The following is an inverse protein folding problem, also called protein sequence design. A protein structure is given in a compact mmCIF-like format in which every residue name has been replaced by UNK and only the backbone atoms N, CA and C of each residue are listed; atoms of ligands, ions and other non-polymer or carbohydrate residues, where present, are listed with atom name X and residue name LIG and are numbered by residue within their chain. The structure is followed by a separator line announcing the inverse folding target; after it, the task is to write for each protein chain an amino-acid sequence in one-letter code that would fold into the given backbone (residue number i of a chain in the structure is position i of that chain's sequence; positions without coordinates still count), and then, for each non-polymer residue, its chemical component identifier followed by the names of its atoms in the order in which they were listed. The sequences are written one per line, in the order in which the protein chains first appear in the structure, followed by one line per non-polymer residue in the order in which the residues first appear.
data_IF_024388736372
#
_entry.id   IF_024388736372
#
_cell.length_a   1.000
_cell.length_b   1.000
_cell.length_c   1.000
_cell.angle_alpha   90.00
_cell.angle_beta   90.00
_cell.angle_gamma   90.00
#
_symmetry.space_group_name_H-M   'P 1'
#
loop_
_entity.id
_entity.type
_entity.pdbx_description
1 polymer ?
#
# COMPACT_ATOMS: atom_id res chain seq x y z
N UNK A 1 -43.56 58.08 -10.27
CA UNK A 1 -43.21 58.72 -8.95
C UNK A 1 -42.76 58.12 -8.53
N UNK A 2 -41.19 58.06 -8.21
CA UNK A 2 -40.45 57.79 -6.93
C UNK A 2 -39.06 58.12 -7.05
N UNK A 3 -38.07 58.79 -6.77
CA UNK A 3 -36.97 59.79 -6.85
C UNK A 3 -35.90 59.10 -7.11
N UNK A 4 -35.12 59.23 -7.90
CA UNK A 4 -33.26 58.96 -7.23
C UNK A 4 -32.89 59.37 -6.15
N UNK A 5 -31.63 58.70 -5.96
CA UNK A 5 -31.16 59.20 -5.26
C UNK A 5 -29.46 59.55 -5.84
N UNK A 6 -28.89 60.20 -5.65
CA UNK A 6 -27.54 60.43 -6.21
C UNK A 6 -26.54 60.57 -5.64
N UNK A 7 -25.43 59.30 -5.18
CA UNK A 7 -24.47 59.47 -4.25
C UNK A 7 -23.08 60.33 -5.42
N UNK A 8 -22.37 61.02 -4.89
CA UNK A 8 -21.39 61.80 -5.03
C UNK A 8 -20.41 60.97 -4.52
N UNK A 9 -19.30 60.72 -5.38
CA UNK A 9 -17.68 60.28 -4.83
C UNK A 9 -16.82 61.36 -4.15
N UNK A 10 -16.50 60.89 -2.62
CA UNK A 10 -15.66 61.46 -1.98
C UNK A 10 -14.13 60.91 -2.26
N UNK A 11 -13.53 61.87 -2.74
CA UNK A 11 -11.88 62.52 -2.75
C UNK A 11 -11.29 61.96 -1.41
N UNK A 12 -10.47 60.68 -1.33
CA UNK A 12 -9.45 60.52 -0.15
C UNK A 12 -8.50 61.00 -0.27
N UNK A 13 -7.94 62.14 -0.38
CA UNK A 13 -6.45 62.46 -0.31
C UNK A 13 -5.35 61.59 0.96
N UNK A 14 -4.22 60.83 0.43
CA UNK A 14 -3.88 60.33 1.09
C UNK A 14 -2.60 60.89 1.25
N UNK A 15 -2.56 61.66 2.38
CA UNK A 15 -0.94 61.79 2.90
C UNK A 15 0.45 61.22 3.05
N UNK A 16 1.48 60.94 2.21
CA UNK A 16 2.67 59.99 2.54
C UNK A 16 3.22 60.76 3.65
N UNK A 17 3.33 60.15 4.48
CA UNK A 17 4.10 60.29 5.99
C UNK A 17 5.57 59.37 5.44
N UNK A 18 6.65 60.10 4.88
CA UNK A 18 7.75 59.24 4.66
C UNK A 18 8.49 58.88 6.67
N UNK A 19 8.45 57.84 6.92
CA UNK A 19 9.10 57.55 8.17
C UNK A 19 10.71 57.00 7.69
N UNK A 20 11.40 58.32 7.88
CA UNK A 20 13.15 57.46 8.09
C UNK A 20 13.30 56.30 8.84
N UNK A 21 13.57 55.46 8.66
CA UNK A 21 13.81 53.90 9.71
C UNK A 21 15.86 54.28 9.88
N UNK A 22 15.88 54.63 10.60
CA UNK A 22 17.29 54.06 10.82
C UNK A 22 17.66 52.71 11.29
N UNK A 23 18.23 51.60 10.15
CA UNK A 23 18.81 50.49 10.91
C UNK A 23 19.56 50.65 11.68
N UNK A 24 19.39 50.22 12.85
CA UNK A 24 20.51 49.35 13.64
C UNK A 24 20.48 48.12 13.26
N UNK A 25 22.24 48.07 12.50
CA UNK A 25 22.64 46.75 12.18
C UNK A 25 23.50 46.16 13.35
N UNK A 26 22.37 44.90 14.41
CA UNK A 26 22.74 44.20 14.87
C UNK A 26 23.54 42.90 14.39
N UNK A 27 24.83 43.02 14.09
CA UNK A 27 25.58 41.75 13.69
C UNK A 27 25.72 41.10 14.93
N UNK A 28 24.29 39.95 15.05
CA UNK A 28 24.64 38.95 16.08
C UNK A 28 25.23 38.21 15.00
N UNK A 29 26.51 37.78 15.80
CA UNK A 29 27.50 36.04 15.28
C UNK A 29 26.69 35.42 16.15
N UNK A 30 25.57 34.65 15.75
CA UNK A 30 25.25 33.33 16.57
C UNK A 30 26.36 32.21 15.87
N UNK A 31 26.95 32.16 16.82
CA UNK A 31 27.72 30.63 16.24
C UNK A 31 26.91 29.52 16.53
N UNK A 32 26.72 29.08 15.04
CA UNK A 32 25.59 27.36 15.27
C UNK A 32 26.43 26.88 16.25
N UNK A 33 25.42 26.75 17.49
CA UNK A 33 26.08 25.26 18.43
C UNK A 33 26.23 24.32 17.76
N UNK A 34 27.46 23.88 17.76
CA UNK A 34 26.98 22.04 17.16
C UNK A 34 25.87 20.94 17.51
N UNK A 35 24.79 21.40 17.15
CA UNK A 35 23.96 19.92 17.81
C UNK A 35 24.68 18.63 17.85
N UNK A 36 24.97 18.17 18.71
CA UNK A 36 26.19 17.61 19.22
C UNK A 36 25.47 16.01 18.67
N UNK A 37 26.14 15.78 17.47
CA UNK A 37 25.48 14.08 16.64
C UNK A 37 25.07 13.43 17.45
N UNK A 38 24.24 12.81 17.29
CA UNK A 38 23.59 11.61 18.40
C UNK A 38 24.12 10.65 18.51
N UNK A 39 24.41 10.26 19.80
CA UNK A 39 25.26 9.19 20.51
C UNK A 39 24.89 7.77 18.69
N UNK A 40 26.18 6.79 18.46
CA UNK A 40 25.74 6.17 18.01
C UNK A 40 24.88 4.99 18.71
N UNK A 41 23.88 4.55 17.97
CA UNK A 41 22.99 3.42 18.25
C UNK A 41 23.39 2.25 18.77
N UNK A 42 22.90 1.23 19.63
CA UNK A 42 23.80 0.11 19.95
C UNK A 42 23.03 -0.96 19.30
N UNK A 43 24.06 -1.99 19.15
CA UNK A 43 23.64 -3.52 19.01
C UNK A 43 23.17 -4.10 20.11
N UNK A 44 21.63 -4.76 19.72
CA UNK A 44 21.34 -5.55 20.96
C UNK A 44 20.93 -7.29 20.10
N UNK A 45 21.91 -8.07 20.70
CA UNK A 45 21.50 -9.65 20.06
C UNK A 45 21.07 -10.05 20.71
N UNK A 46 19.62 -10.88 20.18
CA UNK A 46 18.98 -11.83 20.38
C UNK A 46 19.20 -13.39 19.83
N UNK A 47 19.44 -14.28 20.73
CA UNK A 47 19.27 -13.94 22.35
C UNK A 47 20.42 -13.79 23.26
N UNK A 48 21.52 -13.48 21.98
CA UNK A 48 22.58 -13.52 23.44
C UNK A 48 23.02 -11.82 24.57
N UNK A 49 22.42 -10.75 24.28
CA UNK A 49 22.33 -9.67 24.97
C UNK A 49 20.63 -9.70 25.30
N UNK A 50 19.92 -9.64 24.56
CA UNK A 50 18.49 -9.85 25.44
C UNK A 50 17.84 -11.28 24.68
N UNK A 51 16.59 -12.11 25.61
CA UNK A 51 16.26 -13.34 25.17
C UNK A 51 14.89 -13.15 24.25
N UNK A 52 14.58 -12.13 24.23
CA UNK A 52 13.48 -12.18 23.10
C UNK A 52 13.40 -11.07 22.31
N UNK A 53 12.61 -11.21 21.32
CA UNK A 53 12.82 -9.90 20.19
C UNK A 53 11.91 -8.83 21.20
N UNK A 54 10.78 -9.00 21.49
CA UNK A 54 10.19 -8.09 22.12
C UNK A 54 10.56 -7.40 23.32
N UNK A 55 11.62 -8.54 24.39
CA UNK A 55 12.35 -7.78 25.47
C UNK A 55 13.57 -6.69 24.34
N UNK A 56 13.74 -7.37 23.63
CA UNK A 56 14.68 -6.20 22.66
C UNK A 56 14.31 -5.02 22.39
N UNK A 57 13.12 -4.97 21.78
CA UNK A 57 12.29 -3.83 21.15
C UNK A 57 12.38 -2.91 22.41
N UNK A 58 11.35 -3.51 23.79
CA UNK A 58 11.34 -2.80 25.16
C UNK A 58 12.39 -2.57 25.77
N UNK A 59 13.63 -3.03 25.34
CA UNK A 59 15.04 -2.24 25.71
C UNK A 59 16.27 -1.42 24.74
N UNK A 60 15.81 -1.35 23.84
CA UNK A 60 15.72 -0.64 22.23
C UNK A 60 15.67 0.92 22.44
N UNK A 61 16.57 1.94 22.22
CA UNK A 61 16.63 3.80 22.23
C UNK A 61 16.70 3.85 20.89
N UNK A 62 16.25 4.74 20.36
CA UNK A 62 16.29 5.40 19.14
C UNK A 62 17.96 5.32 18.40
N UNK A 63 17.69 4.65 17.32
CA UNK A 63 18.80 4.36 16.57
C UNK A 63 19.86 3.51 17.14
N UNK A 64 18.98 2.58 17.90
CA UNK A 64 19.60 0.79 18.38
C UNK A 64 19.30 0.06 16.94
N UNK A 65 20.20 -1.29 16.51
CA UNK A 65 20.19 -2.25 15.60
C UNK A 65 19.59 -3.33 16.94
N UNK A 66 18.47 -3.71 16.58
CA UNK A 66 18.20 -5.02 16.66
C UNK A 66 18.51 -6.69 16.44
N UNK A 67 19.27 -7.35 16.57
CA UNK A 67 19.61 -8.47 15.26
C UNK A 67 19.29 -9.98 15.48
N UNK A 68 18.51 -10.30 15.49
CA UNK A 68 17.83 -11.93 15.37
C UNK A 68 18.87 -12.90 15.09
N UNK A 69 19.36 -13.66 15.97
CA UNK A 69 20.27 -14.98 15.27
C UNK A 69 18.71 -15.93 14.76
N UNK A 70 19.73 -17.04 13.79
CA UNK A 70 18.79 -17.74 13.39
C UNK A 70 17.64 -18.80 14.58
N UNK A 71 16.67 -18.53 14.10
CA UNK A 71 15.78 -19.43 14.30
C UNK A 71 14.07 -18.96 14.50
N UNK A 72 13.42 -19.56 14.81
CA UNK A 72 12.25 -19.91 14.19
C UNK A 72 11.50 -19.03 16.26
N UNK A 73 10.56 -17.44 15.57
CA UNK A 73 9.97 -16.64 16.61
C UNK A 73 8.49 -16.77 16.46
N UNK A 74 7.95 -16.46 17.36
CA UNK A 74 6.45 -16.23 17.67
C UNK A 74 6.21 -14.69 17.26
N UNK A 75 5.19 -14.49 16.35
CA UNK A 75 4.67 -13.15 16.10
C UNK A 75 3.78 -12.68 17.34
N UNK A 76 3.31 -11.52 17.08
CA UNK A 76 2.45 -11.04 17.76
C UNK A 76 3.10 -9.64 18.77
N UNK A 77 4.73 -9.14 18.15
CA UNK A 77 5.25 -8.26 18.53
C UNK A 77 4.49 -6.62 18.16
N UNK A 78 5.14 -6.11 19.24
CA UNK A 78 4.76 -4.05 18.89
C UNK A 78 5.93 -3.37 19.18
N UNK A 79 6.17 -2.80 17.94
CA UNK A 79 6.78 -1.39 18.34
C UNK A 79 6.25 -0.06 18.61
N UNK A 80 6.08 0.08 19.80
CA UNK A 80 4.88 1.37 19.85
C UNK A 80 5.40 2.27 19.61
N UNK A 81 5.13 3.35 19.74
CA UNK A 81 5.42 4.83 19.22
C UNK A 81 6.56 5.55 19.68
N UNK A 82 6.79 5.14 20.90
CA UNK A 82 8.14 5.83 21.63
C UNK A 82 9.39 5.18 20.96
N UNK A 83 9.26 3.99 20.26
CA UNK A 83 10.49 3.38 19.50
C UNK A 83 10.71 3.55 18.64
N UNK A 84 10.50 4.67 18.18
CA UNK A 84 11.39 5.40 16.92
C UNK A 84 12.55 5.00 16.32
N UNK A 85 13.11 5.30 14.87
CA UNK A 85 14.70 5.19 14.42
C UNK A 85 15.14 3.42 15.07
N UNK A 86 14.76 2.71 14.95
CA UNK A 86 15.30 1.51 15.04
C UNK A 86 15.03 0.85 13.52
N UNK A 87 16.42 0.08 13.93
CA UNK A 87 16.59 -0.96 12.86
C UNK A 87 16.33 -2.87 13.20
N UNK A 88 15.60 -3.23 12.96
CA UNK A 88 14.71 -4.78 13.17
C UNK A 88 15.41 -5.75 11.98
N UNK A 89 16.46 -6.47 12.38
CA UNK A 89 16.87 -7.49 11.40
C UNK A 89 17.78 -8.76 11.98
N UNK A 90 17.11 -9.34 10.90
CA UNK A 90 17.48 -11.07 11.13
C UNK A 90 19.08 -11.29 10.67
N UNK A 91 20.18 -12.24 11.51
CA UNK A 91 21.46 -12.77 10.77
C UNK A 91 21.23 -12.93 9.23
N UNK A 92 20.10 -13.82 9.06
CA UNK A 92 19.95 -14.20 7.46
C UNK A 92 18.27 -14.57 7.49
N UNK A 93 18.17 -13.84 6.21
CA UNK A 93 16.81 -13.88 5.97
C UNK A 93 15.70 -15.28 6.22
N UNK A 94 16.73 -16.32 5.12
CA UNK A 94 16.05 -17.60 5.09
C UNK A 94 15.87 -18.31 6.50
N UNK A 95 16.76 -18.14 8.01
CA UNK A 95 17.29 -18.52 9.38
C UNK A 95 16.42 -17.80 9.88
N UNK A 96 15.75 -16.71 9.97
CA UNK A 96 15.00 -15.88 10.89
C UNK A 96 13.82 -15.90 10.33
N UNK A 97 12.89 -16.65 10.85
CA UNK A 97 11.69 -16.62 10.75
C UNK A 97 10.29 -17.01 11.56
N UNK A 98 9.57 -16.19 11.87
CA UNK A 98 8.78 -16.05 12.25
C UNK A 98 7.31 -16.91 12.06
N UNK A 99 7.03 -17.46 13.08
CA UNK A 99 5.76 -18.41 12.72
C UNK A 99 4.75 -18.48 13.30
N UNK A 100 3.35 -17.80 12.44
CA UNK A 100 1.93 -17.55 13.32
C UNK A 100 1.42 -18.90 13.52
N UNK A 101 1.76 -19.80 13.44
CA UNK A 101 1.26 -20.94 13.53
C UNK A 101 -0.36 -21.31 13.02
N UNK A 102 -0.57 -20.62 12.18
CA UNK A 102 -2.32 -20.15 11.71
C UNK A 102 -3.24 -19.42 12.22
N UNK A 103 -2.75 -18.85 13.62
CA UNK A 103 -3.47 -18.49 14.81
C UNK A 103 -3.56 -17.10 15.00
N UNK A 104 -1.81 -16.95 14.78
CA UNK A 104 -1.56 -15.54 15.12
C UNK A 104 -1.90 -14.18 14.25
N UNK A 105 -1.57 -13.14 14.72
CA UNK A 105 -2.49 -12.35 14.10
C UNK A 105 -1.53 -11.78 12.96
N UNK A 106 -0.74 -10.86 13.95
CA UNK A 106 0.42 -10.01 12.95
C UNK A 106 2.33 -10.75 13.57
N UNK A 107 2.70 -10.86 12.48
CA UNK A 107 4.16 -11.09 12.92
C UNK A 107 4.49 -9.56 13.64
N UNK A 108 5.03 -8.26 13.28
CA UNK A 108 5.34 -7.21 13.72
C UNK A 108 4.38 -5.80 13.46
N UNK A 109 4.22 -5.61 14.50
CA UNK A 109 3.12 -4.34 14.26
C UNK A 109 4.19 -2.70 14.76
N UNK A 110 4.25 -2.13 13.53
CA UNK A 110 5.18 -0.86 13.76
C UNK A 110 3.85 0.69 14.20
N UNK A 111 3.87 1.19 15.57
CA UNK A 111 3.73 2.31 15.40
C UNK A 111 4.27 3.38 15.70
N UNK A 112 5.59 2.85 15.28
CA UNK A 112 7.02 4.07 15.51
C UNK A 112 7.08 4.25 14.06
N UNK A 113 7.71 5.70 14.20
CA UNK A 113 8.20 6.35 12.69
C UNK A 113 10.01 6.11 12.57
N UNK A 114 9.87 6.21 11.25
CA UNK A 114 11.35 5.63 10.77
C UNK A 114 12.33 4.42 11.55
N UNK A 115 11.00 3.10 11.65
CA UNK A 115 11.03 1.90 11.57
C UNK A 115 11.97 1.18 10.75
N UNK A 116 13.10 0.33 10.63
CA UNK A 116 13.47 -0.54 9.67
C UNK A 116 13.22 -2.06 9.77
N UNK A 117 12.39 -2.50 8.92
CA UNK A 117 12.11 -4.11 9.56
C UNK A 117 13.29 -4.43 8.09
N UNK A 118 14.76 -5.84 8.26
CA UNK A 118 15.02 -6.23 7.05
C UNK A 118 15.65 -7.36 7.68
N UNK A 119 15.61 -8.29 6.12
CA UNK A 119 16.20 -9.72 6.49
C UNK A 119 15.40 -10.73 7.19
N UNK A 120 14.74 -10.54 7.18
CA UNK A 120 13.20 -11.68 8.22
C UNK A 120 12.04 -12.19 7.22
N UNK A 121 11.69 -13.26 7.53
CA UNK A 121 10.85 -14.24 6.85
C UNK A 121 9.83 -14.63 7.91
N UNK A 122 8.49 -13.85 7.46
CA UNK A 122 7.19 -14.55 8.01
C UNK A 122 5.99 -15.74 7.50
N UNK A 123 5.35 -16.61 8.18
CA UNK A 123 4.55 -17.40 7.31
C UNK A 123 3.12 -17.58 8.61
N UNK A 124 2.38 -17.99 7.84
CA UNK A 124 1.18 -18.49 8.57
C UNK A 124 0.52 -17.99 9.72
N UNK A 125 0.34 -16.41 9.37
CA UNK A 125 -0.21 -15.51 10.26
C UNK A 125 -2.08 -15.18 9.95
N UNK A 126 -2.58 -15.00 10.82
CA UNK A 126 -4.60 -14.98 10.59
C UNK A 126 -4.43 -13.71 10.69
N UNK A 127 -3.85 -12.69 9.90
CA UNK A 127 -4.30 -11.64 9.18
C UNK A 127 -2.93 -10.99 8.50
N UNK A 128 -1.86 -10.15 9.05
CA UNK A 128 -0.53 -9.32 8.20
C UNK A 128 0.65 -10.57 8.56
N UNK A 129 1.22 -10.19 8.04
CA UNK A 129 2.89 -10.00 8.05
C UNK A 129 3.46 -9.06 8.26
N UNK A 130 4.30 -8.42 7.60
CA UNK A 130 5.15 -7.29 8.36
C UNK A 130 3.44 -6.21 8.44
N UNK A 131 3.56 -5.44 9.09
CA UNK A 131 2.71 -4.24 9.31
C UNK A 131 2.97 -2.74 9.74
N UNK A 132 3.06 -1.71 9.58
CA UNK A 132 3.07 -0.27 9.77
C UNK A 132 1.77 0.39 9.73
N UNK A 133 1.18 1.34 10.91
CA UNK A 133 0.36 2.03 11.13
C UNK A 133 0.88 3.16 11.45
N UNK A 134 -0.21 4.24 10.93
CA UNK A 134 0.35 5.62 10.98
C UNK A 134 1.36 6.26 11.44
N UNK A 135 2.73 5.42 10.83
CA UNK A 135 3.69 6.28 10.74
C UNK A 135 4.25 7.45 9.79
N UNK A 136 5.22 7.89 10.12
CA UNK A 136 5.88 8.87 9.27
C UNK A 136 7.47 8.38 9.63
N UNK A 137 7.81 7.88 8.20
CA UNK A 137 9.17 7.05 6.96
C UNK A 137 9.23 5.53 7.78
N UNK A 138 9.05 4.88 7.26
CA UNK A 138 9.46 3.72 7.05
C UNK A 138 10.00 2.56 6.03
N UNK A 139 10.67 1.35 6.88
CA UNK A 139 11.44 0.63 5.46
C UNK A 139 11.24 -0.60 5.71
N UNK A 140 10.74 -1.68 4.88
CA UNK A 140 10.82 -3.16 4.51
C UNK A 140 11.37 -3.25 3.71
N UNK A 141 12.45 -4.41 3.68
CA UNK A 141 13.99 -4.41 2.93
C UNK A 141 14.31 -6.31 2.94
N UNK A 142 14.21 -7.15 1.92
CA UNK A 142 14.58 -7.98 2.17
C UNK A 142 13.79 -9.21 2.71
N UNK A 143 12.64 -9.05 2.65
CA UNK A 143 11.36 -9.46 3.58
C UNK A 143 10.93 -10.35 2.50
N UNK A 144 10.59 -11.60 3.67
CA UNK A 144 9.91 -12.82 2.45
C UNK A 144 8.61 -12.73 3.67
N UNK A 145 7.74 -12.72 2.81
CA UNK A 145 6.19 -13.09 3.27
C UNK A 145 5.81 -14.29 2.80
N UNK A 146 4.71 -15.31 3.40
CA UNK A 146 4.12 -16.15 2.67
C UNK A 146 2.55 -16.75 3.78
N UNK A 147 1.53 -17.39 2.91
CA UNK A 147 0.62 -17.71 4.13
C UNK A 147 0.20 -16.71 4.79
N UNK A 148 -0.75 -15.97 4.57
CA UNK A 148 -0.68 -14.91 5.21
C UNK A 148 -2.55 -14.61 4.64
N UNK A 149 -3.66 -14.58 5.94
CA UNK A 149 -4.89 -14.21 5.17
C UNK A 149 -5.56 -12.67 4.99
N UNK A 150 -4.57 -11.82 5.29
CA UNK A 150 -4.43 -10.42 4.86
C UNK A 150 -3.62 -10.08 3.64
N UNK A 151 -2.45 -9.30 4.42
CA UNK A 151 -1.89 -8.95 3.46
C UNK A 151 -0.23 -9.15 4.24
N UNK A 152 0.69 -9.33 3.10
CA UNK A 152 1.94 -9.48 3.27
C UNK A 152 2.78 -8.70 3.87
N UNK A 153 3.09 -7.61 3.36
CA UNK A 153 3.21 -6.41 3.84
C UNK A 153 2.78 -5.05 3.61
N UNK A 154 2.69 -4.42 4.40
CA UNK A 154 1.15 -4.01 4.70
C UNK A 154 1.67 -2.16 5.17
N UNK A 155 1.47 -1.57 4.57
CA UNK A 155 1.76 0.28 5.44
C UNK A 155 0.02 1.02 4.81
N UNK A 156 -0.36 0.92 6.44
CA UNK A 156 -2.23 2.08 6.22
C UNK A 156 -1.38 3.30 7.03
N UNK A 157 -2.33 4.62 6.71
CA UNK A 157 -2.67 5.92 6.88
C UNK A 157 -0.65 6.00 7.37
N UNK A 158 -0.06 6.09 6.66
CA UNK A 158 1.71 6.04 6.59
C UNK A 158 2.11 6.74 5.51
N UNK A 159 3.52 7.30 5.54
CA UNK A 159 3.74 7.90 4.74
C UNK A 159 5.12 7.80 4.73
N UNK A 160 6.37 8.36 3.94
CA UNK A 160 7.89 8.36 3.32
C UNK A 160 8.14 7.14 3.90
N UNK A 161 7.55 5.98 3.35
CA UNK A 161 7.99 4.71 3.27
C UNK A 161 8.69 4.04 1.93
N UNK A 162 8.98 3.33 2.13
CA UNK A 162 10.17 2.23 1.20
C UNK A 162 9.87 1.07 1.31
N UNK A 163 9.88 0.23 0.56
CA UNK A 163 9.18 -1.25 0.37
C UNK A 163 10.45 -1.80 -0.93
N UNK A 164 11.23 -2.62 -0.96
CA UNK A 164 12.47 -3.17 -1.36
C UNK A 164 13.13 -4.47 -1.56
N UNK A 165 13.22 -4.87 -2.67
CA UNK A 165 14.04 -6.25 -2.57
C UNK A 165 13.31 -7.53 -1.67
N UNK A 166 11.85 -7.10 -1.56
CA UNK A 166 11.08 -8.51 -1.06
C UNK A 166 10.17 -9.18 -1.76
N UNK A 167 9.75 -10.26 -1.21
CA UNK A 167 9.05 -11.10 -2.16
C UNK A 167 7.83 -11.38 -0.89
N UNK A 168 6.29 -11.59 -1.07
CA UNK A 168 5.79 -11.90 -0.93
C UNK A 168 4.59 -13.20 -1.93
N UNK A 169 3.90 -14.31 -1.53
CA UNK A 169 3.33 -15.45 -1.47
C UNK A 169 2.24 -15.82 -0.88
N UNK A 170 1.28 -15.90 -1.82
CA UNK A 170 -0.23 -16.67 -1.37
C UNK A 170 -0.82 -15.72 -0.01
N UNK A 171 -0.92 -14.60 0.01
CA UNK A 171 -1.67 -13.38 0.53
C UNK A 171 -2.95 -13.61 0.16
N UNK A 172 -3.83 -13.73 0.74
CA UNK A 172 -5.47 -13.89 0.43
C UNK A 172 -6.10 -12.50 0.51
N UNK A 173 -5.35 -11.34 0.62
CA UNK A 173 -5.83 -9.95 0.17
C UNK A 173 -4.69 -9.43 -1.06
N UNK A 174 -3.61 -8.51 -0.29
CA UNK A 174 -2.75 -8.26 -1.21
C UNK A 174 -1.32 -8.56 -0.61
N UNK A 175 -0.55 -9.17 -1.75
CA UNK A 175 1.14 -9.05 -1.37
C UNK A 175 1.45 -8.11 -0.90
N UNK A 176 1.60 -7.05 -1.35
CA UNK A 176 1.51 -5.47 -1.00
C UNK A 176 0.38 -4.41 -0.19
N UNK A 177 0.76 -3.63 0.51
CA UNK A 177 -0.60 -3.08 0.42
C UNK A 177 0.37 -1.41 0.87
N UNK A 178 0.20 -0.13 0.20
CA UNK A 178 0.65 1.29 0.80
C UNK A 178 -1.23 1.41 0.25
N UNK A 179 -1.56 2.00 1.82
CA UNK A 179 -3.00 2.75 1.64
C UNK A 179 -3.84 4.06 2.58
N UNK A 180 -4.51 4.47 2.25
CA UNK A 180 -4.93 5.59 2.97
C UNK A 180 -3.94 6.77 3.74
N UNK A 181 -2.93 7.32 2.60
CA UNK A 181 -2.21 8.27 2.81
C UNK A 181 -2.22 9.36 1.56
N UNK A 182 -2.15 10.83 2.24
CA UNK A 182 -2.20 11.79 1.41
C UNK A 182 -1.44 13.38 2.35
N UNK A 183 -0.62 13.29 1.56
CA UNK A 183 0.85 12.51 0.58
C UNK A 183 1.49 11.11 1.37
N UNK A 184 1.00 10.14 0.07
CA UNK A 184 1.98 9.15 0.72
C UNK A 184 2.97 8.92 0.60
N UNK A 185 4.36 9.61 -0.34
CA UNK A 185 5.69 9.95 -0.46
C UNK A 185 6.37 8.58 -0.39
N UNK A 186 6.01 7.63 -1.18
CA UNK A 186 6.17 6.09 -0.61
C UNK A 186 6.87 5.25 -1.92
N UNK A 187 7.82 4.67 -2.36
CA UNK A 187 8.19 3.74 -2.92
C UNK A 187 8.16 2.27 -2.83
N UNK A 188 7.63 1.81 -3.79
CA UNK A 188 7.32 0.21 -3.53
C UNK A 188 8.36 -0.30 -5.10
N UNK A 189 9.72 -0.60 -4.92
CA UNK A 189 10.41 -1.40 -5.95
C UNK A 189 11.50 -2.60 -5.61
N UNK A 190 11.58 -3.01 -6.73
CA UNK A 190 12.51 -4.58 -6.98
C UNK A 190 11.71 -5.54 -5.93
N UNK A 191 10.29 -5.29 -5.62
CA UNK A 191 9.94 -6.24 -4.88
C UNK A 191 9.31 -7.57 -6.30
N UNK A 192 8.31 -8.71 -5.62
CA UNK A 192 7.87 -9.60 -6.34
C UNK A 192 6.71 -9.83 -5.55
N UNK A 193 5.47 -9.75 -5.83
CA UNK A 193 4.31 -10.42 -4.94
C UNK A 193 3.41 -11.38 -6.27
N UNK A 194 3.35 -12.36 -5.61
CA UNK A 194 2.63 -13.67 -6.37
C UNK A 194 1.96 -14.66 -5.84
N UNK A 195 1.29 -15.29 -6.60
CA UNK A 195 0.30 -16.18 -6.11
C UNK A 195 -1.23 -15.86 -5.14
N UNK A 196 -0.86 -14.34 -4.93
CA UNK A 196 -1.73 -13.92 -4.14
C UNK A 196 -3.39 -13.57 -4.71
N UNK A 197 -4.47 -12.91 -3.69
CA UNK A 197 -5.37 -12.39 -4.46
C UNK A 197 -5.45 -11.30 -5.42
N UNK A 198 -4.47 -10.50 -5.02
CA UNK A 198 -4.18 -8.97 -5.42
C UNK A 198 -2.67 -9.17 -4.82
N UNK A 199 -1.52 -8.84 -5.96
CA UNK A 199 -0.24 -8.38 -6.06
C UNK A 199 -0.03 -7.15 -5.48
N UNK A 200 -0.49 -5.99 -6.05
CA UNK A 200 -0.53 -4.73 -4.90
C UNK A 200 -1.92 -4.15 -4.86
N UNK A 201 -2.20 -3.81 -3.79
CA UNK A 201 -3.11 -3.12 -3.53
C UNK A 201 -3.24 -2.32 -2.82
N UNK A 202 -3.73 -0.83 -3.49
CA UNK A 202 -3.65 0.95 -2.39
C UNK A 202 -4.88 1.84 -2.62
N UNK A 203 -5.54 1.47 -1.13
CA UNK A 203 -6.67 2.02 -0.95
C UNK A 203 -6.68 3.61 -0.86
N UNK A 204 -7.51 4.44 -1.46
CA UNK A 204 -7.79 6.10 -1.34
C UNK A 204 -5.68 6.59 -0.95
N UNK A 205 -5.23 6.16 -1.96
CA UNK A 205 -3.60 7.28 -1.70
C UNK A 205 -3.89 7.99 -2.39
N UNK A 206 -2.97 8.86 -2.14
CA UNK A 206 -2.71 10.35 -3.07
C UNK A 206 -1.59 10.96 -2.69
N UNK A 207 -0.57 11.03 -3.87
CA UNK A 207 0.74 11.88 -3.91
C UNK A 207 1.92 11.21 -3.57
N UNK A 208 3.13 11.34 -4.45
CA UNK A 208 4.04 10.56 -4.75
C UNK A 208 3.86 8.91 -4.40
N UNK A 209 2.72 8.05 -4.52
CA UNK A 209 3.46 6.56 -4.49
C UNK A 209 4.00 6.46 -5.59
N UNK A 210 4.85 5.39 -5.81
CA UNK A 210 5.87 5.24 -6.96
C UNK A 210 5.48 3.72 -6.55
N UNK A 211 4.93 2.44 -7.24
CA UNK A 211 5.22 1.13 -7.42
C UNK A 211 6.42 1.02 -9.17
N UNK A 212 7.41 0.85 -8.86
CA UNK A 212 8.77 0.41 -9.46
C UNK A 212 9.45 -1.05 -10.22
N UNK A 213 9.65 -1.03 -11.10
CA UNK A 213 10.61 -1.85 -11.35
C UNK A 213 10.36 -3.56 -10.60
N UNK A 214 8.81 -3.47 -10.28
CA UNK A 214 8.18 -4.81 -9.65
C UNK A 214 8.27 -6.11 -10.30
N UNK A 215 7.74 -7.27 -10.22
CA UNK A 215 7.21 -8.53 -10.65
C UNK A 215 5.70 -8.68 -9.89
N UNK A 216 4.62 -8.75 -10.77
CA UNK A 216 3.45 -9.27 -10.28
C UNK A 216 3.46 -10.24 -10.88
N UNK A 217 3.42 -11.79 -10.45
CA UNK A 217 2.98 -13.02 -11.03
C UNK A 217 1.83 -13.79 -11.07
N UNK A 218 1.32 -14.31 -11.77
CA UNK A 218 -0.14 -15.27 -11.25
C UNK A 218 -1.17 -14.40 -10.32
N UNK A 219 -0.82 -13.47 -9.66
CA UNK A 219 -1.98 -12.87 -8.74
C UNK A 219 -3.38 -13.20 -9.34
N UNK A 220 -4.36 -12.93 -8.58
CA UNK A 220 -5.71 -12.93 -9.10
C UNK A 220 -5.84 -11.90 -9.93
N UNK A 221 -5.52 -10.45 -9.32
CA UNK A 221 -5.29 -8.99 -9.90
C UNK A 221 -3.43 -8.73 -9.93
N UNK A 222 -3.00 -8.21 -10.69
CA UNK A 222 -1.61 -7.92 -10.67
C UNK A 222 -1.62 -6.81 -9.88
N UNK A 223 -2.07 -5.58 -9.88
CA UNK A 223 -1.78 -4.07 -9.53
C UNK A 223 -3.09 -3.76 -9.30
N UNK A 224 -3.62 -3.05 -8.01
CA UNK A 224 -5.08 -3.03 -8.00
C UNK A 224 -5.03 -1.16 -7.00
N UNK A 225 -4.64 -0.11 -7.84
CA UNK A 225 -5.30 1.11 -6.85
C UNK A 225 -6.47 1.40 -7.09
N UNK A 226 -6.91 1.71 -5.99
CA UNK A 226 -8.86 1.51 -5.63
C UNK A 226 -9.11 3.00 -4.72
N UNK A 227 -10.83 3.41 -5.55
CA UNK A 227 -10.83 4.43 -4.34
C UNK A 227 -12.57 3.70 -3.40
N UNK A 228 -12.57 3.97 -2.78
CA UNK A 228 -13.52 3.15 -1.40
C UNK A 228 -13.84 4.27 -0.49
N UNK A 229 -15.67 4.03 -0.40
CA UNK A 229 -15.87 4.98 1.14
C UNK A 229 -15.22 4.15 2.56
N UNK A 230 -15.62 5.02 3.46
CA UNK A 230 -15.48 4.05 4.70
C UNK A 230 -14.38 3.71 5.55
N UNK A 231 -13.15 4.63 5.03
CA UNK A 231 -11.70 4.20 4.91
C UNK A 231 -11.44 5.67 5.84
N UNK A 232 -10.33 5.07 6.67
CA UNK A 232 -9.88 6.39 7.51
C UNK A 232 -9.44 7.71 6.45
N UNK A 233 -9.47 7.87 5.48
CA UNK A 233 -8.68 9.15 4.54
C UNK A 233 -9.95 8.94 2.85
N UNK A 234 -10.80 10.09 2.76
CA UNK A 234 -11.92 9.84 2.03
C UNK A 234 -10.92 9.77 0.40
N UNK A 235 -11.62 8.99 -0.64
CA UNK A 235 -11.34 8.64 -2.24
C UNK A 235 -12.03 9.83 -2.19
N UNK A 236 -11.42 10.19 -3.95
CA UNK A 236 -10.41 8.97 -5.02
C UNK A 236 -9.17 8.78 -4.48
N UNK A 237 -8.43 8.05 -5.03
CA UNK A 237 -7.22 7.46 -4.97
C UNK A 237 -7.17 8.54 -6.28
N UNK A 238 -5.24 8.58 -6.20
CA UNK A 238 -4.75 9.36 -7.04
C UNK A 238 -3.40 9.74 -6.84
N UNK A 239 -2.67 9.88 -8.38
CA UNK A 239 -1.55 10.79 -8.30
C UNK A 239 -0.64 9.12 -8.14
N UNK A 240 -0.92 8.10 -8.53
CA UNK A 240 -0.20 6.72 -8.36
C UNK A 240 1.17 6.64 -10.15
N UNK A 241 2.42 6.71 -9.87
CA UNK A 241 3.37 6.61 -10.76
C UNK A 241 3.62 4.87 -10.49
N UNK A 242 2.87 3.97 -12.05
CA UNK A 242 2.98 2.10 -12.20
C UNK A 242 4.40 2.43 -13.21
N UNK A 243 5.01 2.00 -13.00
CA UNK A 243 6.23 2.14 -13.81
C UNK A 243 7.88 1.44 -14.11
N UNK A 244 7.49 0.32 -15.38
CA UNK A 244 8.94 -0.72 -15.21
C UNK A 244 8.04 -1.52 -15.04
N UNK A 245 7.27 -2.24 -14.45
CA UNK A 245 7.00 -3.44 -13.86
C UNK A 245 6.39 -4.77 -14.93
N UNK A 246 7.04 -5.70 -14.33
CA UNK A 246 6.14 -6.50 -14.84
C UNK A 246 4.89 -7.22 -14.62
N UNK A 247 3.93 -7.92 -14.75
CA UNK A 247 2.52 -7.89 -14.77
C UNK A 247 2.63 -9.36 -15.47
N UNK A 248 2.49 -10.38 -14.71
CA UNK A 248 2.40 -11.75 -15.81
C UNK A 248 1.51 -12.80 -15.12
N UNK A 249 0.20 -13.53 -16.45
CA UNK A 249 -0.53 -14.84 -15.73
C UNK A 249 -1.57 -14.26 -14.67
N UNK A 250 -2.29 -12.83 -14.48
CA UNK A 250 -3.22 -12.54 -13.58
C UNK A 250 -4.42 -12.91 -13.87
N UNK A 251 -5.10 -13.84 -13.21
CA UNK A 251 -6.25 -15.09 -12.84
C UNK A 251 -6.04 -15.92 -13.55
N UNK A 252 -4.80 -16.36 -14.15
CA UNK A 252 -5.22 -17.66 -14.92
C UNK A 252 -4.56 -18.51 -13.84
N UNK A 253 -4.25 -18.92 -12.65
CA UNK A 253 -4.39 -19.71 -11.38
C UNK A 253 -5.08 -19.79 -10.51
N UNK A 254 -5.38 -20.49 -9.91
CA UNK A 254 -6.53 -20.25 -8.63
C UNK A 254 -5.23 -19.66 -7.41
N UNK A 255 -6.43 -18.96 -6.52
CA UNK A 255 -5.61 -18.39 -5.37
C UNK A 255 -6.25 -17.82 -4.22
N UNK A 256 -5.74 -17.83 -3.18
CA UNK A 256 -6.47 -17.43 -2.23
C UNK A 256 -7.42 -16.50 -1.99
N UNK A 257 -8.06 -16.10 -1.82
CA UNK A 257 -9.00 -14.56 -1.39
C UNK A 257 -9.94 -14.66 -0.57
N UNK A 258 -9.79 -13.44 0.50
CA UNK A 258 -10.89 -13.41 2.03
C UNK A 258 -11.28 -11.80 1.55
N UNK A 259 -11.24 -11.22 0.34
CA UNK A 259 -11.15 -10.24 0.40
C UNK A 259 -12.53 -9.85 -1.02
N UNK A 260 -13.63 -8.70 -1.02
CA UNK A 260 -14.02 -8.88 -1.86
C UNK A 260 -13.42 -8.20 -3.29
N UNK A 261 -12.40 -7.17 -3.37
CA UNK A 261 -11.92 -7.20 -4.56
C UNK A 261 -11.28 -8.33 -4.99
N UNK A 262 -10.68 -8.99 -4.69
CA UNK A 262 -10.70 -10.63 -4.91
C UNK A 262 -11.96 -11.21 -6.08
N UNK A 263 -13.17 -10.36 -6.12
CA UNK A 263 -14.28 -10.48 -7.22
C UNK A 263 -13.90 -9.81 -8.69
N UNK A 264 -12.66 -9.21 -8.68
CA UNK A 264 -12.00 -8.54 -10.05
C UNK A 264 -10.84 -9.12 -10.76
N UNK A 265 -10.83 -10.65 -10.39
CA UNK A 265 -9.65 -11.38 -11.12
C UNK A 265 -9.81 -11.21 -12.62
N UNK A 266 -8.35 -11.66 -12.61
CA UNK A 266 -7.98 -11.59 -14.03
C UNK A 266 -7.35 -10.41 -14.47
N UNK A 267 -7.36 -9.06 -13.90
CA UNK A 267 -6.60 -7.71 -14.86
C UNK A 267 -5.21 -7.96 -14.49
N UNK A 268 -4.40 -7.25 -14.84
CA UNK A 268 -2.73 -7.34 -15.16
C UNK A 268 -2.71 -5.68 -14.17
N UNK A 269 -3.18 -4.54 -14.36
CA UNK A 269 -3.51 -3.37 -13.58
C UNK A 269 -4.52 -2.84 -13.81
N UNK A 270 -5.10 -2.79 -12.92
CA UNK A 270 -7.08 -2.16 -12.62
C UNK A 270 -7.07 -0.43 -12.08
N UNK A 271 -7.18 0.20 -12.41
CA UNK A 271 -7.24 1.47 -12.51
C UNK A 271 -8.60 1.55 -11.59
N UNK A 272 -9.30 1.64 -10.49
CA UNK A 272 -10.50 1.12 -9.58
C UNK A 272 -11.09 2.65 -9.20
N UNK A 273 -11.39 3.48 -9.82
CA UNK A 273 -12.07 5.00 -9.51
C UNK A 273 -10.80 5.64 -8.93
N UNK A 274 -9.75 5.35 -9.60
CA UNK A 274 -8.57 6.13 -9.26
C UNK A 274 -8.17 7.47 -10.50
N UNK A 275 -7.79 8.66 -9.82
CA UNK A 275 -7.45 9.78 -10.89
C UNK A 275 -6.14 10.27 -10.78
N UNK A 276 -5.64 10.62 -11.81
CA UNK A 276 -4.45 11.16 -12.46
C UNK A 276 -3.34 10.52 -12.70
N UNK A 277 -3.31 8.73 -12.35
CA UNK A 277 -2.22 7.78 -12.43
C UNK A 277 -0.95 7.94 -13.38
N UNK A 278 -0.11 7.36 -13.26
CA UNK A 278 0.63 7.36 -14.49
C UNK A 278 1.31 6.30 -14.60
N UNK A 279 0.45 5.25 -15.42
CA UNK A 279 0.92 3.77 -16.01
C UNK A 279 1.64 3.73 -16.81
N UNK A 280 3.09 3.65 -16.90
CA UNK A 280 4.17 4.01 -17.79
C UNK A 280 5.53 2.76 -18.25
N UNK A 281 5.66 2.23 -20.03
CA UNK A 281 6.43 1.37 -19.44
C UNK A 281 6.48 -0.17 -18.78
N UNK A 282 5.26 -0.64 -18.44
CA UNK A 282 5.32 -2.10 -17.87
C UNK A 282 4.85 -2.76 -18.87
N UNK A 283 5.13 -3.99 -18.49
CA UNK A 283 5.24 -5.50 -19.67
C UNK A 283 4.04 -6.17 -18.59
N UNK A 284 3.19 -6.21 -19.48
CA UNK A 284 1.43 -7.13 -19.08
C UNK A 284 1.31 -8.18 -19.83
N UNK A 285 1.40 -9.67 -19.26
CA UNK A 285 1.32 -10.06 -20.32
C UNK A 285 0.18 -11.42 -19.95
N UNK A 286 -0.72 -12.09 -20.32
CA UNK A 286 -1.59 -13.53 -20.31
C UNK A 286 -2.43 -13.05 -19.01
N UNK A 287 -3.12 -12.34 -19.22
CA UNK A 287 -4.11 -11.33 -18.31
C UNK A 287 -5.32 -12.73 -18.52
N UNK A 288 -5.92 -13.00 -17.47
CA UNK A 288 -7.31 -13.75 -17.99
C UNK A 288 -9.00 -12.82 -18.06
N UNK A 289 -8.49 -11.62 -18.11
CA UNK A 289 -9.39 -10.99 -18.57
C UNK A 289 -8.69 -10.19 -19.73
N UNK A 290 -8.29 -8.72 -18.37
CA UNK A 290 -7.77 -7.13 -19.16
C UNK A 290 -6.32 -7.26 -18.59
N UNK A 291 -5.23 -6.78 -20.03
CA UNK A 291 -4.29 -6.04 -19.21
C UNK A 291 -4.05 -5.19 -18.63
N UNK A 292 -4.71 -3.60 -19.31
CA UNK A 292 -4.56 -2.33 -18.56
C UNK A 292 -6.09 -1.99 -18.40
N UNK A 293 -6.91 -1.93 -17.60
CA UNK A 293 -8.39 -1.63 -17.41
C UNK A 293 -8.46 -0.23 -16.62
N UNK A 294 -9.19 0.77 -17.01
CA UNK A 294 -9.75 1.61 -16.18
C UNK A 294 -11.58 1.41 -16.10
N UNK A 295 -11.87 1.69 -14.61
CA UNK A 295 -13.42 1.60 -14.74
C UNK A 295 -14.32 2.10 -13.16
N UNK A 296 -14.73 2.69 -13.59
CA UNK A 296 -15.52 2.86 -12.39
C UNK A 296 -15.70 2.03 -10.69
N UNK A 297 -15.75 2.32 -9.26
CA UNK A 297 -16.21 1.77 -8.39
C UNK A 297 -17.43 1.94 -7.77
N UNK A 298 -18.02 1.49 -7.98
CA UNK A 298 -19.40 1.13 -7.33
C UNK A 298 -19.34 1.06 -5.62
N UNK A 299 -19.75 1.91 -5.15
CA UNK A 299 -20.13 1.87 -3.61
C UNK A 299 -21.31 0.83 -3.30
N UNK A 300 -21.27 1.19 -1.73
CA UNK A 300 -22.12 0.69 -0.85
C UNK A 300 -23.50 1.13 -1.31
N UNK A 301 -23.42 2.36 -1.58
CA UNK A 301 -25.10 3.35 -1.86
C UNK A 301 -24.98 3.72 -3.09
N UNK A 302 -24.52 3.02 -4.12
CA UNK A 302 -24.26 3.48 -6.07
C UNK A 302 -24.15 4.59 -5.82
N UNK A 303 -23.24 5.00 -4.82
CA UNK A 303 -22.29 6.44 -5.61
C UNK A 303 -21.10 5.42 -6.00
N UNK A 304 -20.23 6.32 -7.17
CA UNK A 304 -19.45 5.65 -8.00
C UNK A 304 -18.52 6.62 -7.96
N UNK A 305 -17.11 6.59 -7.74
CA UNK A 305 -15.58 7.34 -8.35
C UNK A 305 -15.43 6.70 -9.41
N UNK A 306 -15.37 7.99 -10.55
CA UNK A 306 -14.82 7.08 -12.06
C UNK A 306 -13.32 7.64 -12.13
N UNK A 307 -12.50 7.02 -13.17
CA UNK A 307 -11.59 7.31 -13.04
C UNK A 307 -11.30 8.26 -14.28
N UNK A 308 -9.80 9.55 -13.76
CA UNK A 308 -10.04 10.41 -14.53
C UNK A 308 -8.78 11.38 -14.07
N UNK A 309 -8.46 11.59 -15.87
CA UNK A 309 -7.18 12.42 -16.10
C UNK A 309 -5.78 11.54 -15.87
N UNK A 310 -6.12 9.84 -15.40
CA UNK A 310 -4.85 8.91 -15.67
C UNK A 310 -4.18 8.99 -17.33
N UNK A 311 -3.18 8.47 -17.19
CA UNK A 311 -1.97 8.59 -18.60
C UNK A 311 -1.77 7.00 -18.76
N UNK A 312 -2.06 6.28 -19.70
CA UNK A 312 -1.71 5.20 -19.71
C UNK A 312 -0.55 5.04 -21.08
N UNK A 313 0.73 4.92 -20.78
CA UNK A 313 1.54 5.03 -21.77
C UNK A 313 2.40 4.24 -21.99
N UNK A 314 3.30 4.06 -23.56
CA UNK A 314 4.80 3.15 -23.75
C UNK A 314 4.50 1.45 -22.99
N UNK A 315 3.25 0.95 -22.73
CA UNK A 315 3.26 -0.26 -21.94
C UNK A 315 3.44 -1.14 -23.19
N UNK A 316 3.82 -2.55 -23.04
CA UNK A 316 3.75 -3.08 -23.93
C UNK A 316 2.98 -4.20 -23.06
N UNK A 317 1.93 -4.82 -23.98
CA UNK A 317 0.61 -5.55 -23.40
C UNK A 317 0.34 -6.75 -24.76
N UNK A 318 0.15 -7.97 -24.25
CA UNK A 318 -0.24 -9.37 -24.70
C UNK A 318 -0.51 -10.30 -24.80
N UNK A 319 -1.87 -10.96 -24.88
CA UNK A 319 -2.14 -12.10 -24.96
C UNK A 319 -3.47 -12.15 -23.30
N UNK A 320 -3.65 -10.72 -23.64
CA UNK A 320 -4.80 -10.18 -22.75
C UNK A 320 -6.26 -11.29 -23.04
N UNK A 321 -6.87 -12.48 -22.55
CA UNK A 321 -8.26 -13.12 -22.94
C UNK A 321 -9.50 -11.91 -23.89
N UNK A 322 -9.58 -10.81 -22.97
CA UNK A 322 -10.59 -9.73 -22.96
C UNK A 322 -10.16 -8.85 -24.07
N UNK A 323 -9.05 -7.94 -23.64
CA UNK A 323 -8.82 -7.06 -24.24
C UNK A 323 -7.38 -7.11 -23.68
N UNK A 324 -6.40 -6.08 -24.11
CA UNK A 324 -4.68 -5.70 -23.51
C UNK A 324 -5.14 -4.09 -22.47
N UNK A 325 -6.05 -3.42 -23.86
CA UNK A 325 -6.25 -2.04 -23.00
C UNK A 325 -7.64 -2.07 -22.78
N UNK A 326 -8.51 -1.62 -21.67
CA UNK A 326 -9.85 -1.38 -21.54
C UNK A 326 -9.87 -0.45 -20.96
N UNK A 327 -11.21 0.37 -21.22
CA UNK A 327 -11.90 1.85 -20.59
C UNK A 327 -13.35 1.28 -20.54
N UNK A 328 -13.87 1.35 -19.21
CA UNK A 328 -14.98 0.93 -18.92
C UNK A 328 -15.97 2.24 -19.24
N UNK A 329 -17.40 1.65 -19.83
CA UNK A 329 -18.53 3.12 -19.37
C UNK A 329 -18.90 3.73 -18.39
N UNK A 330 -19.05 4.84 -18.17
CA UNK A 330 -18.84 5.54 -16.65
C UNK A 330 -17.61 6.28 -16.24
N UNK A 331 -16.34 6.43 -17.05
CA UNK A 331 -15.26 6.98 -16.69
C UNK A 331 -15.55 8.49 -17.02
N UNK A 332 -14.78 9.46 -15.86
CA UNK A 332 -14.37 10.72 -16.61
C UNK A 332 -13.19 11.13 -17.48
N UNK A 333 -13.61 12.38 -17.88
CA UNK A 333 -12.96 13.06 -19.05
C UNK A 333 -10.95 12.87 -18.75
N UNK A 334 -10.35 13.48 -19.76
CA UNK A 334 -8.85 13.45 -18.91
C UNK A 334 -8.16 11.78 -19.48
N UNK A 335 -8.80 11.32 -19.63
CA UNK A 335 -7.86 9.80 -19.46
C UNK A 335 -7.54 9.92 -20.94
N UNK A 336 -5.70 9.20 -21.04
CA UNK A 336 -5.42 9.25 -22.31
C UNK A 336 -4.30 8.16 -21.81
N UNK A 337 -4.18 7.32 -23.66
CA UNK A 337 -3.54 6.44 -24.45
C UNK A 337 -2.56 6.71 -25.34
N UNK A 338 -1.14 6.70 -25.41
CA UNK A 338 -0.20 6.82 -26.27
C UNK A 338 0.79 6.03 -26.33
N UNK A 339 1.43 5.60 -27.40
CA UNK A 339 2.55 4.69 -27.44
C UNK A 339 2.70 3.30 -27.15
N UNK A 340 1.51 2.79 -26.58
CA UNK A 340 1.37 1.47 -26.48
C UNK A 340 1.89 0.42 -26.99
N UNK A 341 2.30 -0.90 -27.29
CA UNK A 341 2.35 -1.97 -27.86
C UNK A 341 1.04 -3.01 -27.64
N UNK A 342 0.05 -3.46 -28.27
CA UNK A 342 -0.80 -4.20 -28.15
C UNK A 342 -1.15 -4.54 -29.31
N UNK A 343 -2.96 -5.45 -29.15
CA UNK A 343 -3.14 -5.86 -30.24
C UNK A 343 -4.49 -5.76 -30.19
N UNK A 344 -5.44 -5.95 -28.78
CA UNK A 344 -6.92 -5.63 -28.63
C UNK A 344 -7.00 -4.34 -27.63
N UNK A 345 -7.90 -3.70 -28.48
CA UNK A 345 -8.35 -2.61 -26.87
C UNK A 345 -10.30 -2.83 -27.06
N UNK A 346 -11.00 -2.39 -26.35
CA UNK A 346 -12.24 -1.71 -25.83
C UNK A 346 -11.93 -0.52 -25.16
N UNK A 347 -12.62 0.40 -26.10
CA UNK A 347 -13.04 0.48 -27.65
C UNK A 347 -12.13 0.43 -28.08
N UNK A 348 -12.20 -0.13 -29.63
CA UNK A 348 -11.40 -0.33 -30.19
C UNK A 348 -10.53 0.80 -30.53
N UNK A 349 -9.43 1.03 -31.10
CA UNK A 349 -8.31 1.83 -31.58
C UNK A 349 -8.56 3.22 -30.62
N UNK A 350 -8.43 2.82 -29.33
CA UNK A 350 -8.75 3.69 -28.35
C UNK A 350 -7.90 4.53 -27.97
N UNK A 351 -6.34 4.65 -28.41
CA UNK A 351 -5.07 5.51 -28.66
C UNK A 351 -5.46 6.68 -29.37
N UNK A 352 -6.10 6.46 -30.83
CA UNK A 352 -7.24 7.36 -31.70
C UNK A 352 -8.13 8.13 -30.97
N UNK A 353 -9.09 7.39 -30.28
CA UNK A 353 -9.87 8.32 -29.62
C UNK A 353 -9.58 8.86 -28.50
N UNK A 354 -8.65 8.50 -27.66
CA UNK A 354 -8.02 9.35 -26.82
C UNK A 354 -6.80 9.42 -26.67
N UNK A 355 -6.13 10.24 -27.30
CA UNK A 355 -4.59 10.87 -27.58
C UNK A 355 -4.15 11.57 -26.49
N UNK A 356 -2.66 11.16 -26.31
CA UNK A 356 -2.00 11.71 -24.80
C UNK A 356 -1.60 13.09 -25.37
N UNK A 357 -1.52 13.72 -26.77
CA UNK A 357 -1.63 15.02 -27.11
C UNK A 357 -1.87 16.24 -27.06
N UNK A 358 -2.84 16.31 -25.78
CA UNK A 358 -3.44 17.37 -25.97
C UNK A 358 -5.12 17.45 -26.85
N UNK A 359 -5.07 16.86 -27.40
CA UNK A 359 -6.53 17.16 -28.39
C UNK A 359 -7.83 16.23 -27.67
N UNK A 360 -8.42 17.22 -27.26
CA UNK A 360 -9.83 16.41 -27.07
C UNK A 360 -10.38 15.64 -27.83
N UNK A 361 -10.04 14.14 -26.96
CA UNK A 361 -10.94 13.18 -27.37
C UNK A 361 -12.14 13.01 -26.07
N UNK A 362 -12.86 12.14 -26.63
CA UNK A 362 -14.09 11.64 -26.01
C UNK A 362 -14.72 10.48 -26.65
N UNK A 363 -15.28 9.68 -25.74
CA UNK A 363 -15.57 8.61 -25.56
C UNK A 363 -16.95 8.12 -24.32
N UNK A 364 -17.88 7.15 -24.51
CA UNK A 364 -18.64 7.17 -23.11
C UNK A 364 -17.56 5.43 -22.83
N UNK A 365 -16.53 5.28 -23.58
CA UNK A 365 -16.05 4.23 -22.89
C UNK A 365 -16.44 2.39 -23.67
N UNK A 366 -16.50 1.73 -23.06
CA UNK A 366 -17.04 0.50 -23.26
C UNK A 366 -18.18 -0.28 -22.40
N UNK A 367 -19.15 -0.46 -23.04
CA UNK A 367 -20.33 -1.12 -22.04
C UNK A 367 -20.51 -2.61 -21.62
N UNK A 368 -19.41 -3.17 -21.84
CA UNK A 368 -19.44 -4.75 -21.46
C UNK A 368 -17.65 -5.20 -20.49
N UNK A 369 -16.88 -4.17 -20.97
CA UNK A 369 -15.98 -3.49 -20.00
C UNK A 369 -17.02 -3.22 -18.44
N UNK A 370 -17.33 -2.28 -18.30
CA UNK A 370 -18.26 -1.98 -17.39
C UNK A 370 -19.19 -2.97 -16.94
N UNK A 371 -19.79 -4.06 -17.40
CA UNK A 371 -20.76 -4.62 -16.98
C UNK A 371 -19.98 -5.72 -16.39
N UNK A 372 -18.32 -6.05 -16.76
CA UNK A 372 -17.35 -6.76 -16.26
C UNK A 372 -16.90 -6.35 -14.73
N UNK A 373 -16.73 -5.19 -15.13
CA UNK A 373 -16.14 -4.43 -13.67
C UNK A 373 -16.60 -3.42 -12.65
N UNK A 374 -17.54 -2.83 -13.65
CA UNK A 374 -18.04 -1.65 -12.74
C UNK A 374 -19.03 -2.40 -12.07
N UNK A 375 -18.97 -3.43 -10.78
CA UNK A 375 -20.06 -4.01 -10.23
C UNK A 375 -19.84 -3.53 -8.83
N UNK A 376 -21.06 -3.31 -8.16
CA UNK A 376 -21.33 -3.26 -6.70
C UNK A 376 -20.09 -4.33 -5.74
N UNK A 377 -20.01 -4.04 -4.56
CA UNK A 377 -19.04 -5.22 -3.26
C UNK A 377 -20.25 -6.37 -3.05
N UNK A 378 -21.42 -6.06 -2.91
CA UNK A 378 -22.38 -7.49 -2.79
C UNK A 378 -22.24 -8.08 -4.08
N UNK A 379 -22.14 -7.65 -5.50
CA UNK A 379 -21.86 -8.46 -6.59
C UNK A 379 -20.53 -9.05 -6.86
N UNK A 380 -19.25 -8.46 -6.56
CA UNK A 380 -18.31 -8.86 -6.24
C UNK A 380 -18.38 -9.79 -5.31
N UNK A 381 -18.61 -10.10 -4.22
CA UNK A 381 -18.90 -10.92 -3.23
C UNK A 381 -19.57 -12.51 -3.76
N UNK A 382 -20.54 -12.03 -4.65
CA UNK A 382 -21.21 -13.18 -4.90
C UNK A 382 -20.26 -13.88 -5.90
N UNK A 383 -19.61 -13.17 -6.81
CA UNK A 383 -19.27 -13.38 -7.73
C UNK A 383 -17.53 -14.52 -7.32
N UNK A 384 -17.13 -13.78 -6.12
CA UNK A 384 -16.31 -14.53 -5.40
C UNK A 384 -16.96 -15.72 -4.86
N UNK A 385 -17.67 -15.88 -4.47
CA UNK A 385 -18.50 -17.18 -3.83
C UNK A 385 -18.48 -18.01 -5.37
N UNK A 386 -18.97 -17.81 -6.28
CA UNK A 386 -19.67 -18.84 -7.24
C UNK A 386 -17.89 -18.97 -7.95
N UNK A 387 -16.96 -18.14 -8.10
CA UNK A 387 -15.83 -18.85 -8.63
C UNK A 387 -14.98 -20.14 -8.27
N UNK A 388 -16.31 -20.79 -7.89
CA UNK A 388 -15.62 -22.13 -7.13
C UNK A 388 -14.35 -22.48 -6.32
N UNK A 389 -13.90 -23.69 -5.50
CA UNK A 389 -12.64 -23.63 -4.50
C UNK A 389 -11.72 -22.84 -4.71
N UNK A 390 -11.24 -22.25 -3.98
CA UNK A 390 -9.73 -21.65 -3.67
C UNK A 390 -9.11 -22.48 -2.89
N UNK A 391 -7.33 -22.37 -3.33
CA UNK A 391 -6.77 -22.60 -1.93
C UNK A 391 -6.94 -22.12 -0.79
N UNK A 392 -6.87 -22.91 0.42
CA UNK A 392 -6.84 -22.46 1.65
C UNK A 392 -5.32 -21.57 1.76
N UNK A 393 -4.93 -20.65 2.21
CA UNK A 393 -3.82 -20.02 2.25
C UNK A 393 -2.40 -20.41 3.28
N UNK A 394 -2.99 -21.24 4.28
CA UNK A 394 -2.45 -22.30 4.55
C UNK A 394 -1.58 -23.33 4.08
N UNK A 395 -1.56 -23.48 3.02
CA UNK A 395 -1.25 -24.91 2.15
C UNK A 395 -0.74 -24.28 0.84
N UNK A 396 -0.43 -22.55 0.96
CA UNK A 396 -0.03 -22.20 -0.91
C UNK A 396 2.06 -22.46 -0.60
N UNK A 397 2.56 -22.71 -1.36
CA UNK A 397 3.73 -23.58 -1.32
C UNK A 397 4.77 -22.43 -0.82
N UNK A 398 5.37 -22.53 -0.11
CA UNK A 398 6.63 -22.19 0.82
C UNK A 398 7.40 -21.08 -0.75
N UNK A 399 7.86 -19.50 -0.80
CA UNK A 399 8.92 -19.41 -1.61
C UNK A 399 10.46 -20.11 -1.25
N UNK A 400 10.94 -20.20 -2.88
CA UNK A 400 12.46 -20.49 -2.58
C UNK A 400 13.32 -19.52 -1.68
N UNK A 401 14.36 -19.67 -1.49
CA UNK A 401 15.23 -19.28 -0.56
C UNK A 401 15.69 -17.73 -1.32
N UNK A 402 15.63 -16.68 -0.88
CA UNK A 402 15.68 -15.05 -1.27
C UNK A 402 16.94 -14.81 -0.63
N UNK A 403 17.71 -14.06 -1.16
CA UNK A 403 19.20 -13.26 -1.34
C UNK A 403 19.12 -12.64 0.02
N UNK A 404 20.04 -12.96 0.94
CA UNK A 404 20.02 -11.39 1.98
C UNK A 404 20.14 -10.54 1.76
N UNK A 405 20.23 -9.62 2.20
CA UNK A 405 20.50 -8.35 2.48
C UNK A 405 22.12 -7.88 2.65
N UNK A 406 22.61 -6.82 1.82
CA UNK A 406 24.34 -6.96 2.65
C UNK A 406 24.16 -6.81 3.17
N UNK A 407 25.72 -7.66 3.62
CA UNK A 407 26.09 -7.76 5.36
C UNK A 407 27.04 -6.39 5.97
N UNK A 408 26.09 -5.26 5.98
CA UNK A 408 26.99 -4.12 6.21
C UNK A 408 25.72 -3.59 7.81
N UNK A 409 26.59 -3.70 8.73
CA UNK A 409 25.42 -3.27 9.62
C UNK A 409 26.13 -1.68 9.75
N UNK A 410 25.37 -0.57 10.32
CA UNK A 410 25.65 0.78 10.49
C UNK A 410 27.32 0.76 11.14
N UNK A 411 27.75 1.63 10.49
CA UNK A 411 29.18 2.03 11.44
C UNK A 411 28.98 2.76 12.71
N UNK A 412 29.87 2.63 13.26
CA UNK A 412 30.18 2.84 14.87
C UNK A 412 29.45 2.23 15.95
N UNK A 413 28.16 1.07 15.63
CA UNK A 413 27.30 0.72 16.37
C UNK A 413 28.19 0.24 18.07
N UNK A 414 27.43 0.77 19.08
CA UNK A 414 28.28 0.02 20.44
C UNK A 414 27.33 -1.33 20.53
N UNK A 415 28.25 -1.67 21.66
CA UNK A 415 27.83 -2.87 21.89
C UNK A 415 26.67 -2.50 23.46
N UNK A 416 25.84 -3.44 23.20
CA UNK A 416 24.78 -3.29 24.20
C UNK A 416 25.10 -3.98 25.55
N UNK A 417 25.13 -3.21 26.74
CA UNK A 417 25.27 -3.45 28.46
C UNK A 417 24.16 -3.43 28.96
N UNK A 418 23.73 -4.89 29.69
CA UNK A 418 23.05 -5.35 30.85
C UNK A 418 22.65 -3.91 31.24
N UNK A 419 23.41 -2.56 32.33
CA UNK A 419 23.19 -1.91 32.63
C UNK A 419 22.23 -0.59 32.16
N UNK A 420 22.52 -0.32 30.62
CA UNK A 420 21.54 0.21 30.25
C UNK A 420 20.10 0.14 29.65
N UNK A 421 19.66 -0.96 30.74
CA UNK A 421 18.19 -1.10 30.81
C UNK A 421 17.58 -0.26 31.66
N UNK A 422 17.43 0.84 31.24
CA UNK A 422 16.18 2.18 31.65
C UNK A 422 15.51 1.30 32.45
N UNK A 423 15.47 1.76 33.90
CA UNK A 423 14.34 1.17 35.12
C UNK A 423 12.75 0.66 34.48
N UNK A 424 12.66 -0.43 34.08
CA UNK A 424 11.41 -1.12 33.69
C UNK A 424 10.58 -0.70 34.79
N UNK A 425 9.70 0.37 34.67
CA UNK A 425 8.44 0.83 35.11
C UNK A 425 7.73 -0.08 34.20
N UNK A 426 7.45 -1.29 35.01
CA UNK A 426 6.02 -2.14 34.68
C UNK A 426 4.92 -1.48 35.06
N UNK A 427 4.85 -1.12 33.90
CA UNK A 427 3.39 -0.52 33.55
C UNK A 427 2.55 -2.00 33.17
N UNK A 428 1.36 -2.39 34.23
CA UNK A 428 0.53 -3.54 33.62
C UNK A 428 -0.48 -2.25 32.71
N UNK A 429 -0.20 -2.63 31.33
CA UNK A 429 -1.30 -2.96 30.56
C UNK A 429 -2.23 -3.19 30.49
N UNK A 430 -3.44 -2.66 30.64
CA UNK A 430 -4.94 -3.16 30.87
C UNK A 430 -5.47 -2.99 29.11
N UNK A 431 -5.29 -4.12 28.72
CA UNK A 431 -5.55 -4.26 27.33
C UNK A 431 -7.16 -3.60 26.69
N UNK A 432 -7.08 -2.18 26.36
CA UNK A 432 -8.68 -1.94 26.19
C UNK A 432 -8.95 -2.14 24.48
N UNK A 433 -9.66 -3.64 24.33
CA UNK A 433 -9.50 -3.99 23.27
C UNK A 433 -11.05 -3.00 22.38
N UNK A 434 -10.12 -1.70 21.89
CA UNK A 434 -10.71 -0.74 20.77
C UNK A 434 -11.53 -1.61 19.98
N UNK A 435 -12.74 -1.64 19.61
CA UNK A 435 -13.62 -2.41 18.45
C UNK A 435 -13.37 -2.10 17.39
N UNK A 436 -12.48 -2.93 16.90
CA UNK A 436 -12.84 -3.84 15.63
C UNK A 436 -13.65 -3.78 14.50
N UNK A 437 -14.61 -3.27 13.55
CA UNK A 437 -15.52 -3.55 13.33
C UNK A 437 -15.65 -4.47 12.00
N UNK A 438 -15.78 -5.39 12.92
CA UNK A 438 -15.88 -7.14 12.02
C UNK A 438 -17.63 -6.69 11.70
N UNK A 439 -17.89 -6.80 10.85
CA UNK A 439 -18.70 -6.63 10.11
C UNK A 439 -19.14 -8.23 9.85
N UNK A 440 -19.62 -9.19 11.37
CA UNK A 440 -20.60 -10.63 11.02
C UNK A 440 -21.65 -10.13 10.48
N UNK A 441 -21.52 -10.47 9.18
CA UNK A 441 -23.19 -10.68 8.74
C UNK A 441 -23.75 -12.12 8.96
N UNK A 442 -24.62 -11.94 10.10
CA UNK A 442 -25.36 -12.85 10.93
C UNK A 442 -26.19 -13.36 9.89
N UNK A 443 -25.84 -14.92 9.50
CA UNK A 443 -26.96 -15.53 9.30
C UNK A 443 -27.86 -16.12 9.73
N UNK A 444 -29.11 -14.93 9.35
CA UNK A 444 -30.51 -16.03 9.98
C UNK A 444 -30.88 -17.25 9.09
N UNK A 445 -30.97 -18.72 9.56
CA UNK A 445 -31.87 -19.30 9.43
C UNK A 445 -33.02 -19.31 9.69
N UNK A 446 -33.57 -18.89 8.40
CA UNK A 446 -35.44 -19.71 8.87
C UNK A 446 -35.60 -21.14 9.02
N UNK A 447 -35.76 -21.24 10.10
CA UNK A 447 -36.35 -22.51 10.37
C UNK A 447 -37.97 -22.42 9.45
N UNK A 448 -38.37 -22.80 8.38
CA UNK A 448 -39.34 -23.28 7.90
C UNK A 448 -40.39 -24.61 8.66
N UNK A 449 -41.07 -23.81 9.65
CA UNK A 449 -42.40 -25.02 10.33
C UNK A 449 -43.53 -25.70 9.60
N UNK A 450 -43.36 -26.53 8.58
CA UNK A 450 -44.51 -27.24 8.33
C UNK A 450 -45.33 -27.68 9.35
N UNK A 451 -46.48 -27.28 8.94
CA UNK A 451 -47.68 -27.54 9.94
C UNK A 451 -49.29 -27.23 9.25
N UNK A 452 -49.52 -28.14 8.96
CA UNK A 452 -51.14 -28.40 8.50
C UNK A 452 -51.91 -27.40 7.17
#
# INVERSE_FOLDING_TARGET
MVRGIRITPLVCATLLLVATHTHRSYAATATPSAEGAAPPGRLIRVPDDVATPQAAIAAAQPGDVIQLAAGTYAGGLIVPATKHDLTIRGADRTEVVFDGKGAELNTIEIEADRVTLENLSAHDFDANGFYWEKVDGFTGRYLTVWNVSLYGIYATESRGGLFEQSLVSGAADAAFYVGECQPCDTTIRDVEGRLSAIGYSGTNTGGGLELLDSTWDRNGTGILPNSYDGQALPPPESDSRIEGNIVRGSGTVPVPANTPLAGFIGMGIGVAGGNANTIVGNTVTGSSAYGIALYPTIQLDFSAYAPQDNQVRGNTLSGSARADLALARGVAGGNCFAGNTFTTSLPARIEEILPCDGRAGSTEGDASVASDLAVSVPDALDRLALGGPRPDWRSMPAPEAQPNAPDQLPAGLRPFRPDDRGSIVVATLVVSFGAIGIFLVARRRRTMHSGQ
#
